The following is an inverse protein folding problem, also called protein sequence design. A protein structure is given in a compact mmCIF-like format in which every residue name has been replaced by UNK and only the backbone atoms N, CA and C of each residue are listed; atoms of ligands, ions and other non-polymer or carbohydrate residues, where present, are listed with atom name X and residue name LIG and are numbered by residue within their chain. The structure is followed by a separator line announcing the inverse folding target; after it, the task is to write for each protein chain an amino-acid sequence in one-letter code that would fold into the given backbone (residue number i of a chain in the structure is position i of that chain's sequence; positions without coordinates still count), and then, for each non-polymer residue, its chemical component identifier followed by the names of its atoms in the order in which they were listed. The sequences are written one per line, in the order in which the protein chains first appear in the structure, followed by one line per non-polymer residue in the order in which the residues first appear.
data_IF_050695869905
#
_entry.id   IF_050695869905
#
_cell.length_a   1.000
_cell.length_b   1.000
_cell.length_c   1.000
_cell.angle_alpha   90.00
_cell.angle_beta   90.00
_cell.angle_gamma   90.00
#
_symmetry.space_group_name_H-M   'P 1'
#
loop_
_entity.id
_entity.type
_entity.pdbx_description
1 polymer ?
#
# COMPACT_ATOMS: atom_id res chain seq x y z
N UNK A 1 18.52 -10.76 7.08
CA UNK A 1 17.20 -10.22 6.88
C UNK A 1 16.90 -10.97 5.28
N UNK A 2 15.93 -11.36 5.09
CA UNK A 2 15.36 -12.02 3.87
C UNK A 2 15.70 -11.03 2.51
N UNK A 3 16.17 -11.46 1.15
CA UNK A 3 15.96 -10.78 0.28
C UNK A 3 14.57 -10.87 -0.48
N UNK A 4 14.01 -9.89 0.10
CA UNK A 4 12.50 -9.84 -0.45
C UNK A 4 12.75 -8.52 -1.51
N UNK A 5 11.63 -8.69 -2.64
CA UNK A 5 11.75 -7.94 -3.46
C UNK A 5 10.68 -6.51 -3.43
N UNK A 6 10.34 -5.38 -3.31
CA UNK A 6 9.49 -4.34 -3.83
C UNK A 6 9.51 -3.58 -5.20
N UNK A 7 8.23 -3.38 -5.44
CA UNK A 7 8.05 -2.33 -6.61
C UNK A 7 6.96 -1.58 -6.61
N UNK A 8 6.79 -0.88 -7.37
CA UNK A 8 5.55 0.17 -7.28
C UNK A 8 4.80 -0.91 -8.12
N UNK A 9 3.24 -1.14 -7.83
CA UNK A 9 2.65 -1.91 -8.72
C UNK A 9 1.49 -0.89 -9.60
N UNK A 10 1.02 -0.41 -10.69
CA UNK A 10 0.07 0.06 -11.26
C UNK A 10 -0.71 -0.92 -11.71
N UNK A 11 -1.94 -0.89 -11.38
CA UNK A 11 -3.20 -1.59 -11.89
C UNK A 11 -4.34 -0.81 -11.89
N UNK A 12 -5.29 -1.24 -12.34
CA UNK A 12 -6.69 -0.87 -13.17
C UNK A 12 -7.77 -0.88 -12.16
N UNK A 13 -8.25 0.10 -11.42
CA UNK A 13 -9.50 0.10 -10.70
C UNK A 13 -10.60 0.67 -11.32
N UNK A 14 -11.80 0.08 -11.52
CA UNK A 14 -13.55 0.31 -12.34
C UNK A 14 -13.06 1.95 -12.89
N UNK A 15 -12.45 2.14 -13.92
CA UNK A 15 -12.32 2.72 -14.65
C UNK A 15 -11.31 4.50 -14.21
N UNK A 16 -10.40 3.79 -13.80
CA UNK A 16 -9.06 4.27 -13.40
C UNK A 16 -8.08 3.70 -13.38
N UNK A 17 -7.09 4.42 -13.18
CA UNK A 17 -5.57 3.38 -12.52
C UNK A 17 -5.32 3.81 -11.65
N UNK A 18 -4.58 3.02 -10.73
CA UNK A 18 -4.39 3.48 -9.33
C UNK A 18 -2.87 2.71 -9.22
N UNK A 19 -2.13 2.96 -8.19
CA UNK A 19 -1.08 2.50 -7.97
C UNK A 19 -0.94 2.09 -6.39
N UNK A 20 -0.26 1.31 -6.13
CA UNK A 20 0.60 0.75 -4.27
C UNK A 20 1.97 0.12 -4.79
N UNK A 21 2.40 -0.39 -3.49
CA UNK A 21 3.60 -0.92 -2.98
C UNK A 21 3.35 -2.38 -3.12
N UNK A 22 4.08 -3.06 -3.38
CA UNK A 22 4.23 -4.15 -3.56
C UNK A 22 5.66 -5.13 -2.91
N UNK A 23 5.63 -6.27 -1.83
CA UNK A 23 7.01 -6.59 -1.53
C UNK A 23 6.38 -8.37 -1.81
N UNK A 24 7.52 -8.97 -2.10
CA UNK A 24 7.73 -10.19 -2.11
C UNK A 24 8.14 -10.99 -1.19
N UNK A 25 8.26 -12.16 -0.96
CA UNK A 25 9.40 -12.78 0.04
C UNK A 25 10.23 -13.61 -1.09
N UNK A 26 11.41 -14.20 -0.63
CA UNK A 26 12.04 -14.76 -1.76
C UNK A 26 12.13 -15.64 -2.03
N UNK A 27 12.28 -16.31 -3.00
CA UNK A 27 12.19 -18.27 -3.68
C UNK A 27 10.53 -18.28 -4.85
N UNK A 28 10.69 -19.14 -5.10
CA UNK A 28 9.23 -19.80 -6.06
C UNK A 28 8.13 -20.03 -5.09
N UNK A 29 7.16 -19.31 -5.43
CA UNK A 29 5.74 -18.95 -5.06
C UNK A 29 5.02 -20.63 -4.84
N UNK A 30 3.33 -20.56 -4.93
CA UNK A 30 3.02 -19.87 -4.00
C UNK A 30 2.78 -19.21 -3.06
N UNK A 31 2.63 -18.00 -2.67
CA UNK A 31 2.55 -17.29 -1.63
C UNK A 31 1.43 -17.13 -0.69
N UNK A 32 1.17 -17.08 0.79
CA UNK A 32 -0.23 -16.37 1.10
C UNK A 32 0.02 -14.83 1.03
N UNK A 33 -1.37 -13.93 0.84
CA UNK A 33 -0.86 -12.63 0.56
C UNK A 33 -1.74 -12.19 1.44
N UNK A 34 -1.50 -10.63 2.04
CA UNK A 34 -1.77 -9.47 2.86
C UNK A 34 -2.10 -8.35 2.13
N UNK A 35 -3.44 -7.75 2.48
CA UNK A 35 -3.39 -6.00 1.66
C UNK A 35 -3.00 -5.34 3.33
N UNK A 36 -1.88 -4.36 3.10
CA UNK A 36 -2.04 -3.34 4.20
C UNK A 36 -2.50 -2.24 4.14
N UNK A 37 -3.38 -1.93 4.69
CA UNK A 37 -4.09 -0.36 4.26
C UNK A 37 -3.70 0.78 5.21
N UNK A 38 -3.18 1.69 4.31
CA UNK A 38 -2.88 2.63 5.34
C UNK A 38 -3.20 3.72 5.95
N UNK A 39 -2.74 4.10 6.88
CA UNK A 39 -3.42 5.35 8.13
C UNK A 39 -3.75 6.61 7.25
N UNK A 40 -4.45 7.40 7.97
CA UNK A 40 -4.69 9.12 7.42
C UNK A 40 -3.20 9.78 7.19
N UNK A 41 -1.95 9.71 7.17
CA UNK A 41 -0.89 9.99 6.60
C UNK A 41 -0.58 9.54 5.35
N UNK A 42 -1.16 8.92 4.57
CA UNK A 42 -0.72 8.11 2.69
C UNK A 42 0.28 6.89 3.24
N UNK A 43 0.69 6.47 1.58
CA UNK A 43 1.64 5.26 1.53
C UNK A 43 2.88 5.64 2.13
N UNK A 44 3.42 5.74 3.04
CA UNK A 44 4.41 6.73 3.98
C UNK A 44 5.42 4.82 4.41
N UNK A 45 6.68 5.55 4.16
CA UNK A 45 7.64 4.39 4.52
C UNK A 45 7.39 3.71 6.03
N UNK A 46 6.61 3.69 6.57
CA UNK A 46 6.14 3.30 7.93
C UNK A 46 5.26 2.23 7.21
N UNK A 47 4.30 2.58 6.66
CA UNK A 47 3.56 1.14 5.94
C UNK A 47 3.87 0.63 4.90
N UNK A 48 5.15 0.98 4.24
CA UNK A 48 5.72 0.28 3.39
C UNK A 48 7.07 -0.52 4.18
N UNK A 49 7.29 -0.49 5.17
CA UNK A 49 8.31 -1.47 6.37
C UNK A 49 8.07 -2.02 6.78
N UNK A 50 6.34 -1.66 6.88
CA UNK A 50 4.69 -2.87 7.54
C UNK A 50 4.93 -4.04 6.62
N UNK A 51 4.51 -3.71 5.18
CA UNK A 51 4.61 -4.26 4.17
C UNK A 51 5.29 -5.83 3.95
N UNK A 52 7.01 -4.68 4.03
CA UNK A 52 8.46 -5.37 4.25
C UNK A 52 8.18 -6.63 5.34
N UNK A 53 7.77 -5.93 6.76
CA UNK A 53 8.17 -7.12 8.02
C UNK A 53 7.07 -8.13 7.69
N UNK A 54 5.72 -8.12 6.57
CA UNK A 54 5.05 -9.36 6.32
C UNK A 54 5.48 -10.22 4.57
N UNK A 55 5.84 -9.41 4.27
CA UNK A 55 6.73 -10.06 3.03
C UNK A 55 8.39 -11.14 3.83
N UNK A 56 9.03 -10.64 4.97
CA UNK A 56 9.72 -11.50 5.87
C UNK A 56 9.66 -12.72 6.37
N UNK A 57 8.13 -12.24 6.83
CA UNK A 57 7.33 -13.66 7.23
C UNK A 57 6.92 -14.50 6.17
N UNK A 58 7.03 -14.36 4.94
CA UNK A 58 6.70 -15.07 4.55
C UNK A 58 5.06 -14.84 3.13
N UNK A 59 4.65 -13.57 3.77
CA UNK A 59 3.44 -13.14 2.69
C UNK A 59 3.80 -11.98 1.45
N UNK A 60 3.50 -12.25 0.43
CA UNK A 60 2.81 -11.30 -0.32
C UNK A 60 2.22 -9.98 0.49
N UNK A 61 2.72 -9.38 0.24
CA UNK A 61 2.31 -8.06 1.02
C UNK A 61 2.38 -7.02 -0.11
N UNK A 62 0.74 -6.35 -0.24
CA UNK A 62 0.06 -5.53 -0.84
C UNK A 62 -0.15 -4.25 -0.16
N UNK A 63 0.17 -2.60 -0.14
CA UNK A 63 -0.26 -1.47 0.51
C UNK A 63 -0.81 -0.74 -0.92
N UNK A 64 -2.12 -0.71 -1.61
CA UNK A 64 -2.51 0.20 -2.40
C UNK A 64 -2.33 1.76 -1.55
N UNK A 65 -2.15 2.51 -2.97
CA UNK A 65 -1.71 3.71 -2.62
C UNK A 65 -3.46 4.58 -2.62
N UNK A 66 -4.07 5.07 -1.64
CA UNK A 66 -5.43 5.15 -1.39
C UNK A 66 -5.44 7.17 -1.74
N UNK A 67 -4.38 7.93 -1.41
CA UNK A 67 -3.73 8.73 -1.66
C UNK A 67 -3.70 9.05 -3.05
N UNK A 68 -3.29 8.40 -3.77
CA UNK A 68 -2.42 8.35 -5.49
C UNK A 68 -1.28 9.81 -5.13
N UNK A 69 -0.48 9.00 -4.06
CA UNK A 69 0.91 9.34 -4.14
C UNK A 69 0.88 10.49 -3.22
N UNK A 70 -0.07 11.65 -2.58
CA UNK A 70 -0.01 12.36 -1.28
C UNK A 70 0.54 11.79 -0.08
N UNK A 71 1.54 12.04 0.57
CA UNK A 71 1.78 11.85 2.19
C UNK A 71 2.17 13.09 2.80
N UNK A 72 1.81 13.07 3.78
CA UNK A 72 1.67 14.14 4.87
C UNK A 72 2.23 13.79 6.10
N UNK A 73 2.60 14.72 6.67
CA UNK A 73 3.11 14.16 8.76
C UNK A 73 2.50 15.65 9.40
N UNK A 74 1.52 16.53 8.69
CA UNK A 74 0.39 17.62 9.19
C UNK A 74 -0.64 17.17 10.01
N UNK A 75 -1.29 17.21 10.58
CA UNK A 75 -2.47 16.94 11.45
C UNK A 75 -3.42 17.55 10.63
N UNK A 76 -3.46 18.60 9.90
CA UNK A 76 -4.54 19.90 9.30
C UNK A 76 -4.46 19.33 7.86
N UNK A 77 -3.36 18.44 6.93
CA UNK A 77 -3.18 17.86 5.57
C UNK A 77 -3.66 16.59 5.75
N UNK A 78 -3.64 15.92 6.84
CA UNK A 78 -4.24 14.65 7.14
C UNK A 78 -5.67 14.43 7.11
N UNK A 79 -6.17 15.62 7.51
CA UNK A 79 -7.19 15.73 8.27
C UNK A 79 -8.26 15.93 6.42
N UNK A 80 -7.79 16.69 6.05
CA UNK A 80 -7.94 17.19 4.35
C UNK A 80 -8.12 15.88 3.67
N UNK A 81 -6.90 15.18 3.67
CA UNK A 81 -7.03 14.09 2.64
C UNK A 81 -7.98 13.12 2.89
N UNK A 82 -7.78 12.50 4.24
CA UNK A 82 -8.83 11.58 4.72
C UNK A 82 -10.47 12.51 4.50
N UNK A 83 -10.88 13.36 4.39
CA UNK A 83 -12.08 14.44 3.76
C UNK A 83 -12.36 13.97 2.68
N UNK A 84 -11.02 14.10 2.00
CA UNK A 84 -10.73 13.90 0.16
C UNK A 84 -11.29 13.02 -0.12
N UNK A 85 -10.49 12.10 0.66
CA UNK A 85 -10.57 10.10 0.00
C UNK A 85 -12.20 10.05 0.13
N UNK A 86 -11.91 9.82 -1.61
CA UNK A 86 -13.70 9.25 -1.73
C UNK A 86 -13.63 7.81 -1.45
N UNK A 87 -14.35 7.63 -0.46
CA UNK A 87 -14.35 6.04 0.26
C UNK A 87 -15.03 5.13 -1.17
N UNK A 88 -15.95 5.03 -1.23
CA UNK A 88 -17.00 4.39 -2.49
C UNK A 88 -15.76 3.93 -3.55
N UNK A 89 -15.14 5.23 -4.07
CA UNK A 89 -13.98 4.79 -4.39
C UNK A 89 -12.90 3.75 -3.97
N UNK A 90 -12.09 4.37 -3.15
CA UNK A 90 -11.34 3.10 -2.16
C UNK A 90 -11.38 1.87 -1.58
N UNK A 91 -12.97 1.72 -1.61
CA UNK A 91 -13.31 0.25 -1.08
C UNK A 91 -13.00 -0.26 -2.48
N UNK A 92 -12.86 0.12 -3.89
CA UNK A 92 -12.90 -0.68 -4.75
C UNK A 92 -11.67 -0.99 -5.94
N UNK A 93 -10.73 -0.57 -4.70
CA UNK A 93 -9.58 -0.82 -5.25
C UNK A 93 -8.51 -1.90 -4.40
#
# INVERSE_FOLDING_TARGET
MADTTSETLDYATNGSNASGFLVRPPGDGPFPAVVVIQEWWGLNDNVKDIAGRFANEGFVAFAPDLYHGEVTSEPDEAQKLMMQTDMPRASQE
#
